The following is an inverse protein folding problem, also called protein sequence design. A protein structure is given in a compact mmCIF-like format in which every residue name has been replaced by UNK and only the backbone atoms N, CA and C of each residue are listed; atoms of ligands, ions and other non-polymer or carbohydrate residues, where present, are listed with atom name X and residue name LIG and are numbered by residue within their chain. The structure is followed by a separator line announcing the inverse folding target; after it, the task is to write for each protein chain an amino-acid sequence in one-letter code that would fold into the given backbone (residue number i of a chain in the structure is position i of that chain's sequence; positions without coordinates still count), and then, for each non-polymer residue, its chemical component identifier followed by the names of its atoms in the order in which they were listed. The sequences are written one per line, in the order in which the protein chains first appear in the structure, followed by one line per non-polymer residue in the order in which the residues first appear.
data_IF_555579228821
#
_entry.id   IF_555579228821
#
_cell.length_a   1.000
_cell.length_b   1.000
_cell.length_c   1.000
_cell.angle_alpha   90.00
_cell.angle_beta   90.00
_cell.angle_gamma   90.00
#
_symmetry.space_group_name_H-M   'P 1'
#
loop_
_entity.id
_entity.type
_entity.pdbx_description
1 polymer ?
#
# COMPACT_ATOMS: atom_id res chain seq x y z
N UNK A 1 -23.15 -7.64 3.40
CA UNK A 1 -24.55 -8.00 3.98
C UNK A 1 -25.65 -9.05 3.30
N UNK A 2 -25.63 -9.54 2.26
CA UNK A 2 -26.67 -10.65 1.84
C UNK A 2 -26.25 -11.84 2.48
N UNK A 3 -25.07 -12.12 2.86
CA UNK A 3 -24.57 -13.79 3.83
C UNK A 3 -25.56 -13.70 4.79
N UNK A 4 -25.74 -12.79 6.04
CA UNK A 4 -26.14 -12.21 7.00
C UNK A 4 -27.59 -12.63 6.69
N UNK A 5 -28.14 -12.06 5.53
CA UNK A 5 -29.51 -11.92 5.60
C UNK A 5 -29.97 -13.68 4.68
N UNK A 6 -29.39 -14.35 4.18
CA UNK A 6 -29.54 -15.98 4.28
C UNK A 6 -29.47 -16.56 5.35
N UNK A 7 -28.52 -16.43 6.12
CA UNK A 7 -28.33 -17.36 7.44
C UNK A 7 -29.52 -17.02 8.27
N UNK A 8 -30.04 -15.73 8.46
CA UNK A 8 -31.58 -15.36 9.21
C UNK A 8 -32.54 -16.37 8.54
N UNK A 9 -32.70 -16.45 7.31
CA UNK A 9 -33.85 -17.20 6.44
C UNK A 9 -33.63 -17.99 7.01
N UNK A 10 -32.90 -18.93 6.49
CA UNK A 10 -32.28 -20.71 7.32
C UNK A 10 -32.91 -21.01 8.81
N UNK A 11 -32.27 -20.24 9.89
CA UNK A 11 -32.49 -20.29 10.74
C UNK A 11 -34.35 -20.10 11.27
N UNK A 12 -34.72 -19.31 10.39
CA UNK A 12 -36.39 -18.75 10.85
C UNK A 12 -37.38 -20.25 9.93
N UNK A 13 -36.80 -20.62 8.99
CA UNK A 13 -37.66 -22.00 7.96
C UNK A 13 -37.49 -22.92 8.62
N UNK A 14 -36.29 -23.77 9.47
CA UNK A 14 -36.12 -24.83 10.44
C UNK A 14 -35.99 -24.84 11.86
N UNK A 15 -37.63 -24.03 12.08
CA UNK A 15 -37.24 -23.76 13.81
C UNK A 15 -37.42 -25.39 14.96
N UNK A 16 -36.30 -25.93 14.48
CA UNK A 16 -35.86 -26.52 15.82
C UNK A 16 -34.94 -26.26 16.50
N UNK A 17 -34.85 -26.41 18.13
CA UNK A 17 -33.80 -25.70 19.19
C UNK A 17 -32.36 -26.31 18.43
N UNK A 18 -32.89 -27.78 17.85
CA UNK A 18 -31.31 -28.24 17.10
C UNK A 18 -30.37 -27.84 15.97
N UNK A 19 -31.33 -27.32 15.10
CA UNK A 19 -30.72 -26.30 13.85
C UNK A 19 -30.66 -25.13 14.63
N UNK A 20 -31.02 -24.56 15.26
CA UNK A 20 -30.26 -23.29 15.77
C UNK A 20 -29.22 -23.31 16.55
N UNK A 21 -29.01 -24.35 17.23
CA UNK A 21 -27.67 -24.80 17.95
C UNK A 21 -26.42 -25.05 16.80
N UNK A 22 -27.01 -25.97 16.12
CA UNK A 22 -26.06 -25.76 15.27
C UNK A 22 -25.50 -24.49 14.30
N UNK A 23 -26.38 -23.87 13.61
CA UNK A 23 -25.87 -22.62 13.12
C UNK A 23 -24.72 -21.75 13.95
N UNK A 24 -25.37 -21.64 15.20
CA UNK A 24 -24.70 -20.70 16.20
C UNK A 24 -23.34 -21.03 16.35
N UNK A 25 -23.17 -22.70 16.53
CA UNK A 25 -21.68 -23.27 16.67
C UNK A 25 -20.75 -22.90 15.10
N UNK A 26 -22.07 -23.48 14.25
CA UNK A 26 -21.15 -23.03 13.02
C UNK A 26 -20.35 -21.96 12.62
N UNK A 27 -20.96 -20.47 12.83
CA UNK A 27 -21.13 -19.10 13.07
C UNK A 27 -19.66 -18.86 14.00
N UNK A 28 -20.05 -19.26 15.29
CA UNK A 28 -18.67 -19.29 16.25
C UNK A 28 -17.61 -20.13 15.74
N UNK A 29 -17.57 -20.76 15.26
CA UNK A 29 -16.60 -21.46 14.63
C UNK A 29 -15.74 -20.85 13.38
N UNK A 30 -16.91 -20.31 12.62
CA UNK A 30 -16.32 -19.62 10.94
C UNK A 30 -15.38 -18.38 11.97
N UNK A 31 -16.44 -17.78 12.96
CA UNK A 31 -15.71 -16.44 13.10
C UNK A 31 -14.25 -16.82 13.99
N UNK A 32 -14.11 -17.76 14.87
CA UNK A 32 -12.89 -18.28 14.83
C UNK A 32 -12.13 -18.16 14.26
N UNK A 33 -11.92 -19.24 13.24
CA UNK A 33 -11.20 -19.69 11.99
C UNK A 33 -10.42 -18.59 11.66
N UNK A 34 -11.46 -17.58 11.21
CA UNK A 34 -11.10 -15.58 10.38
C UNK A 34 -10.70 -15.17 11.77
N UNK A 35 -10.32 -15.13 12.89
CA UNK A 35 -9.99 -14.13 13.41
C UNK A 35 -8.32 -15.13 13.89
N UNK A 36 -8.45 -16.00 13.91
CA UNK A 36 -6.73 -17.04 14.11
C UNK A 36 -6.37 -17.00 12.73
N UNK A 37 -6.70 -16.97 11.53
CA UNK A 37 -6.05 -16.62 10.16
C UNK A 37 -5.87 -15.18 10.26
N UNK A 38 -6.47 -14.07 10.49
CA UNK A 38 -6.04 -12.68 10.59
C UNK A 38 -4.84 -12.55 11.56
N UNK A 39 -5.32 -13.25 13.28
CA UNK A 39 -4.16 -13.10 13.88
C UNK A 39 -2.15 -13.37 13.51
N UNK A 40 -2.72 -14.59 12.28
CA UNK A 40 -1.58 -15.25 11.81
C UNK A 40 -1.25 -14.14 10.69
N UNK A 41 -1.74 -13.81 9.74
CA UNK A 41 -1.45 -12.79 8.68
C UNK A 41 -1.16 -11.06 10.21
N UNK A 42 -1.75 -11.37 10.89
CA UNK A 42 -0.83 -9.88 11.71
C UNK A 42 0.96 -10.34 11.92
N UNK A 43 1.04 -11.65 12.30
CA UNK A 43 2.03 -12.07 13.10
C UNK A 43 3.03 -11.95 11.97
N UNK A 44 2.33 -12.23 10.90
CA UNK A 44 3.43 -12.41 9.80
C UNK A 44 3.48 -11.03 8.96
N UNK A 45 2.99 -10.13 9.30
CA UNK A 45 3.24 -9.27 8.77
C UNK A 45 4.47 -8.08 9.46
N UNK A 46 4.80 -8.31 10.79
CA UNK A 46 5.58 -7.87 11.50
C UNK A 46 6.91 -7.68 10.91
N UNK A 47 7.50 -9.30 10.10
CA UNK A 47 8.79 -9.52 9.32
C UNK A 47 8.70 -7.78 8.61
N UNK A 48 7.84 -7.47 7.69
CA UNK A 48 7.53 -6.53 6.42
C UNK A 48 7.84 -5.10 7.71
N UNK A 49 7.24 -5.29 8.43
CA UNK A 49 7.31 -3.44 9.19
C UNK A 49 9.00 -2.82 8.85
N UNK A 50 9.99 -3.79 9.31
CA UNK A 50 11.51 -3.24 8.57
C UNK A 50 11.60 -2.43 7.08
N UNK A 51 10.33 -2.79 6.24
CA UNK A 51 10.57 -2.32 5.04
C UNK A 51 9.62 -1.37 4.77
N UNK A 52 8.42 -0.44 5.99
CA UNK A 52 8.47 0.74 6.09
C UNK A 52 8.84 2.22 5.20
N UNK A 53 10.63 1.85 5.38
CA UNK A 53 11.21 2.97 5.22
C UNK A 53 11.32 2.88 3.34
N UNK A 54 10.82 2.13 2.80
CA UNK A 54 10.58 2.46 1.65
C UNK A 54 8.72 2.76 0.93
N UNK A 55 7.81 3.04 1.79
CA UNK A 55 6.79 3.00 1.65
C UNK A 55 6.17 4.28 0.96
N UNK A 56 7.55 4.87 1.03
CA UNK A 56 7.38 6.32 0.19
C UNK A 56 7.59 6.22 -0.92
N UNK A 57 7.96 4.94 -1.34
CA UNK A 57 7.82 4.98 -3.15
C UNK A 57 6.78 4.67 -3.52
N UNK A 58 5.42 4.81 -2.77
CA UNK A 58 4.35 4.23 -3.36
C UNK A 58 3.70 5.39 -4.29
N UNK A 59 4.46 6.70 -4.13
CA UNK A 59 4.03 7.93 -4.53
C UNK A 59 2.50 8.10 -4.39
N UNK A 60 2.03 7.48 -3.06
CA UNK A 60 0.49 7.81 -2.85
C UNK A 60 0.34 9.67 -1.89
N UNK A 61 1.76 9.88 -1.58
CA UNK A 61 1.86 11.33 -1.15
C UNK A 61 2.73 11.83 -1.08
N UNK A 62 3.26 13.16 -0.86
CA UNK A 62 4.93 14.13 -1.30
C UNK A 62 5.35 13.52 0.09
N UNK A 63 7.06 12.98 -0.79
CA UNK A 63 7.43 12.55 0.38
C UNK A 63 8.07 13.48 1.39
N UNK A 64 8.62 13.22 2.57
CA UNK A 64 9.62 13.95 3.18
C UNK A 64 10.92 13.83 3.22
N UNK A 65 11.86 14.97 2.84
CA UNK A 65 12.91 14.53 2.83
C UNK A 65 14.17 12.98 4.05
N UNK A 66 13.56 13.16 4.99
CA UNK A 66 13.70 12.48 6.28
C UNK A 66 13.22 10.77 6.23
N UNK A 67 12.49 10.80 4.91
CA UNK A 67 11.78 9.38 4.95
C UNK A 67 13.07 8.82 3.82
N UNK A 68 13.57 9.68 2.97
CA UNK A 68 14.65 9.28 1.78
C UNK A 68 15.85 9.05 2.87
N UNK A 69 16.63 10.26 3.07
CA UNK A 69 17.56 9.57 4.44
C UNK A 69 17.70 8.45 4.84
N UNK A 70 16.47 8.34 5.47
CA UNK A 70 15.95 7.10 6.33
C UNK A 70 16.42 6.19 5.44
N UNK A 71 15.76 5.50 4.48
CA UNK A 71 15.73 4.56 3.60
C UNK A 71 17.13 4.34 3.30
N UNK A 72 18.15 5.78 2.61
CA UNK A 72 19.38 5.71 2.54
C UNK A 72 20.38 4.64 3.44
N UNK A 73 19.84 5.38 4.93
CA UNK A 73 20.55 4.65 6.08
C UNK A 73 20.35 3.70 6.11
N UNK A 74 19.31 3.03 5.81
CA UNK A 74 18.66 1.33 6.00
C UNK A 74 19.72 1.21 5.18
N UNK A 75 19.82 1.28 3.63
CA UNK A 75 20.50 0.58 2.61
C UNK A 75 21.68 0.77 3.08
N UNK A 76 22.18 1.55 3.24
CA UNK A 76 24.05 1.70 3.82
C UNK A 76 24.80 0.50 4.70
N UNK A 77 23.58 0.30 5.90
CA UNK A 77 23.47 -0.42 6.64
C UNK A 77 22.91 -1.97 6.31
N UNK A 78 23.09 -2.13 5.29
CA UNK A 78 22.27 -3.57 4.87
C UNK A 78 23.43 -3.80 3.58
N UNK A 79 24.67 -2.95 3.66
CA UNK A 79 25.45 -2.82 2.68
C UNK A 79 25.51 -2.31 1.09
N UNK A 80 24.55 -2.00 0.69
CA UNK A 80 23.93 -1.28 -0.37
C UNK A 80 24.74 -0.12 -0.40
N UNK A 81 25.33 0.35 -1.26
CA UNK A 81 26.20 1.71 -1.45
C UNK A 81 25.13 2.18 -2.44
N UNK A 82 24.90 3.79 -2.30
CA UNK A 82 23.78 4.43 -2.57
C UNK A 82 25.29 5.61 -3.35
N UNK A 83 24.72 5.75 -4.94
CA UNK A 83 25.84 7.37 -5.20
C UNK A 83 25.29 8.55 -4.74
N UNK A 84 25.92 9.18 -3.85
CA UNK A 84 25.09 10.54 -3.40
C UNK A 84 25.30 11.65 -4.28
N UNK A 85 25.93 11.65 -5.86
CA UNK A 85 25.81 12.30 -6.02
C UNK A 85 24.27 12.99 -6.62
N UNK A 86 24.26 14.39 -6.55
CA UNK A 86 22.81 15.66 -6.40
C UNK A 86 21.49 14.70 -6.15
N UNK A 87 21.38 13.62 -4.86
CA UNK A 87 20.30 12.68 -4.43
C UNK A 87 19.50 13.58 -4.17
N UNK A 88 20.15 15.09 -3.33
CA UNK A 88 18.81 16.43 -3.12
C UNK A 88 17.84 16.77 -3.91
N UNK A 89 18.86 17.14 -4.85
CA UNK A 89 18.26 17.88 -6.30
C UNK A 89 17.76 16.80 -7.38
N UNK A 90 17.63 15.52 -7.58
CA UNK A 90 16.78 14.56 -7.26
C UNK A 90 15.65 14.85 -6.57
N UNK A 91 15.84 14.74 -5.83
CA UNK A 91 14.22 14.60 -4.72
C UNK A 91 13.51 15.46 -4.94
N UNK A 92 14.22 17.39 -4.76
CA UNK A 92 13.50 18.35 -5.03
C UNK A 92 12.64 18.18 -6.33
N UNK A 93 13.10 17.80 -7.08
CA UNK A 93 12.26 17.43 -8.91
C UNK A 93 11.06 16.57 -8.50
N UNK A 94 11.33 14.88 -7.72
CA UNK A 94 10.18 14.09 -7.39
C UNK A 94 9.10 14.85 -6.69
N UNK A 95 9.81 15.99 -5.66
CA UNK A 95 8.53 16.62 -4.60
C UNK A 95 7.65 17.82 -5.79
N UNK A 96 8.54 18.40 -6.30
CA UNK A 96 7.71 19.28 -7.44
C UNK A 96 6.92 18.60 -8.16
N UNK A 97 6.97 17.39 -8.89
CA UNK A 97 6.30 16.72 -9.68
C UNK A 97 4.97 16.24 -8.78
N UNK A 98 5.22 15.43 -7.61
CA UNK A 98 4.53 15.40 -7.11
C UNK A 98 3.28 16.29 -6.10
N UNK A 99 3.98 17.54 -5.89
CA UNK A 99 3.25 18.38 -5.31
C UNK A 99 1.79 18.90 -6.78
N UNK A 100 2.47 18.84 -7.91
CA UNK A 100 1.22 19.29 -8.85
C UNK A 100 0.43 17.62 -8.99
N UNK A 101 0.93 16.75 -9.44
CA UNK A 101 -0.02 15.32 -9.68
C UNK A 101 -0.65 14.88 -8.76
N UNK A 102 -0.33 15.08 -7.47
CA UNK A 102 -1.57 14.37 -6.32
C UNK A 102 -3.13 15.34 -6.34
N UNK A 103 -2.61 16.26 -7.02
CA UNK A 103 -4.10 17.18 -7.37
C UNK A 103 -4.77 16.84 -8.31
N UNK A 104 -4.69 15.76 -9.09
CA UNK A 104 -5.13 15.73 -10.66
C UNK A 104 -6.33 14.37 -10.14
N UNK A 105 -7.28 14.42 -10.30
CA UNK A 105 -8.10 12.87 -10.05
C UNK A 105 -7.49 12.00 -11.40
N UNK A 106 -6.55 12.14 -12.36
CA UNK A 106 -6.22 11.22 -12.93
C UNK A 106 -4.87 10.02 -12.29
N UNK A 107 -4.24 11.05 -11.84
CA UNK A 107 -3.14 10.48 -11.02
C UNK A 107 -3.40 9.68 -9.83
N UNK A 108 -4.83 10.58 -9.19
CA UNK A 108 -5.42 9.10 -8.23
C UNK A 108 -6.07 8.21 -8.44
N UNK A 109 -6.05 7.81 -9.85
CA UNK A 109 -6.89 6.92 -10.79
C UNK A 109 -5.99 5.49 -10.66
N UNK A 110 -4.83 6.50 -10.86
CA UNK A 110 -3.60 5.30 -11.18
C UNK A 110 -3.59 4.66 -9.90
N UNK A 111 -3.69 3.13 -9.68
CA UNK A 111 -3.89 2.28 -8.82
C UNK A 111 -2.06 1.45 -8.99
N UNK A 112 -1.30 1.33 -10.04
CA UNK A 112 0.03 0.83 -9.78
C UNK A 112 1.05 1.99 -9.61
N UNK A 113 2.12 1.24 -8.78
CA UNK A 113 2.96 1.74 -8.69
C UNK A 113 4.23 2.07 -9.63
N UNK A 114 4.56 1.30 -9.99
CA UNK A 114 4.98 0.81 -11.22
C UNK A 114 4.66 2.29 -12.25
N UNK A 115 3.48 2.13 -12.73
CA UNK A 115 2.59 3.03 -13.79
C UNK A 115 3.05 4.57 -13.13
N UNK A 116 3.37 4.74 -11.76
CA UNK A 116 3.21 5.97 -11.18
C UNK A 116 4.49 6.60 -11.12
N UNK A 117 5.78 5.40 -11.33
CA UNK A 117 7.17 5.69 -11.35
C UNK A 117 7.47 5.88 -13.16
N UNK A 118 6.84 5.20 -14.12
CA UNK A 118 6.63 5.13 -15.29
C UNK A 118 6.23 6.55 -16.02
N UNK A 119 5.45 7.37 -15.30
CA UNK A 119 5.33 8.39 -15.80
C UNK A 119 5.89 9.89 -15.38
N UNK A 120 6.39 9.46 -13.90
CA UNK A 120 7.76 10.12 -13.72
C UNK A 120 8.87 10.32 -14.24
N UNK A 121 9.29 9.31 -14.77
CA UNK A 121 10.60 9.41 -15.57
C UNK A 121 10.59 9.46 -16.86
N UNK A 122 9.56 9.44 -17.49
CA UNK A 122 9.46 9.80 -18.99
C UNK A 122 8.99 11.12 -19.08
N UNK A 123 8.32 11.81 -18.13
CA UNK A 123 7.73 13.26 -17.70
C UNK A 123 9.02 14.26 -17.87
N UNK A 124 10.15 13.46 -16.38
CA UNK A 124 11.15 14.03 -16.38
C UNK A 124 12.14 13.89 -17.45
N UNK A 125 12.30 12.97 -18.39
CA UNK A 125 13.60 12.63 -19.47
C UNK A 125 12.63 13.66 -20.60
N UNK A 126 11.42 13.77 -20.42
CA UNK A 126 11.19 15.09 -21.72
C UNK A 126 11.65 16.02 -21.66
N UNK A 127 11.34 17.22 -20.37
CA UNK A 127 11.85 18.12 -19.90
C UNK A 127 13.25 18.22 -19.52
N UNK A 128 14.11 17.32 -19.72
CA UNK A 128 15.59 17.34 -20.28
C UNK A 128 15.94 17.61 -21.36
N UNK A 129 15.23 16.93 -22.27
CA UNK A 129 15.14 17.09 -23.66
C UNK A 129 15.42 18.30 -23.93
N UNK A 130 14.19 19.27 -23.66
CA UNK A 130 13.41 20.09 -23.85
C UNK A 130 14.40 21.18 -23.89
N UNK A 131 14.98 20.94 -22.52
CA UNK A 131 16.09 22.12 -21.78
C UNK A 131 17.16 22.14 -22.67
N UNK A 132 17.67 21.02 -23.34
CA UNK A 132 19.00 20.95 -24.33
C UNK A 132 18.88 21.23 -25.70
N UNK A 133 18.24 21.66 -26.19
CA UNK A 133 17.16 22.06 -27.42
C UNK A 133 16.98 23.44 -27.55
N UNK A 134 17.01 24.50 -26.38
CA UNK A 134 16.98 25.98 -26.60
C UNK A 134 18.24 26.72 -26.31
#
# INVERSE_FOLDING_TARGET
MQTKMKMQKLKNENSTPETTILISKFEEETLSFFNAASEYLKKWSISFDKYDVFDWMTLSETPKWEKIENTILYLNNNGVETLSDNLFEQYMYLKNFLEVKLALEEWKSINSMEEKWIIFFKETENQRLENLNC
#
